data_IF_152149036468
#
_entry.id   IF_152149036468
#
_cell.length_a   1.000
_cell.length_b   1.000
_cell.length_c   1.000
_cell.angle_alpha   90.00
_cell.angle_beta   90.00
_cell.angle_gamma   90.00
#
_symmetry.space_group_name_H-M   'P 1'
#
loop_
_entity.id
_entity.type
_entity.pdbx_description
1 polymer ?
#
# COMPACT_ATOMS: atom_id res chain seq x y z
N UNK A 1 23.55 0.45 -3.42
CA UNK A 1 22.13 -0.45 -2.80
C UNK A 1 21.21 0.06 -3.05
N UNK A 2 20.98 0.66 -4.26
CA UNK A 2 19.80 1.27 -5.38
C UNK A 2 19.05 0.48 -5.72
N UNK A 3 19.63 -1.09 -6.07
CA UNK A 3 19.36 -1.83 -7.14
C UNK A 3 18.52 -2.92 -6.20
N UNK A 4 18.58 -3.16 -4.89
CA UNK A 4 17.79 -4.26 -4.11
C UNK A 4 16.39 -3.60 -3.99
N UNK A 5 16.49 -2.16 -3.84
CA UNK A 5 15.29 -1.70 -3.07
C UNK A 5 14.02 -1.62 -4.56
N UNK A 6 14.73 -1.04 -5.61
CA UNK A 6 13.73 -0.99 -6.75
C UNK A 6 13.78 -2.51 -7.42
N UNK A 7 14.42 -3.39 -6.91
CA UNK A 7 13.31 -4.66 -7.31
C UNK A 7 12.63 -5.51 -6.23
N UNK A 8 12.56 -4.73 -4.86
CA UNK A 8 11.85 -5.21 -4.22
C UNK A 8 10.34 -4.62 -4.52
N UNK A 9 10.33 -3.24 -5.22
CA UNK A 9 9.75 -2.32 -5.22
C UNK A 9 8.44 -3.22 -6.81
N UNK A 10 9.50 -3.05 -7.76
CA UNK A 10 8.95 -3.58 -9.01
C UNK A 10 8.68 -4.97 -8.82
N UNK A 11 8.83 -6.00 -7.73
CA UNK A 11 8.48 -7.45 -7.57
C UNK A 11 6.83 -7.05 -7.01
N UNK A 12 7.01 -6.44 -5.79
CA UNK A 12 5.73 -5.96 -5.57
C UNK A 12 4.38 -5.87 -5.92
N UNK A 13 4.88 -4.79 -7.10
CA UNK A 13 4.03 -4.41 -8.05
C UNK A 13 3.61 -5.46 -9.19
N UNK A 14 4.26 -6.36 -9.14
CA UNK A 14 3.80 -7.31 -10.13
C UNK A 14 2.94 -8.19 -9.23
N UNK A 15 3.51 -8.84 -8.05
CA UNK A 15 2.36 -9.89 -7.56
C UNK A 15 1.04 -8.72 -6.88
N UNK A 16 0.51 -7.59 -6.77
CA UNK A 16 -0.28 -6.74 -7.04
C UNK A 16 -1.18 -6.25 -8.09
N UNK A 17 -0.63 -6.55 -9.18
CA UNK A 17 -1.02 -6.62 -10.65
C UNK A 17 -1.87 -7.73 -10.41
N UNK A 18 -1.06 -8.69 -9.79
CA UNK A 18 -1.52 -10.48 -10.40
C UNK A 18 -2.61 -10.81 -9.27
N UNK A 19 -2.45 -10.23 -8.30
CA UNK A 19 -3.80 -10.41 -7.46
C UNK A 19 -5.00 -9.56 -7.61
N UNK A 20 -4.79 -7.92 -8.99
CA UNK A 20 -5.70 -7.43 -8.70
C UNK A 20 -6.45 -8.37 -10.15
N UNK A 21 -5.82 -8.92 -10.90
CA UNK A 21 -6.33 -9.50 -12.29
C UNK A 21 -6.87 -10.44 -11.86
N UNK A 22 -6.70 -11.75 -10.75
CA UNK A 22 -7.23 -12.90 -10.19
C UNK A 22 -8.09 -12.49 -9.72
N UNK A 23 -9.02 -11.17 -9.46
CA UNK A 23 -10.27 -10.88 -9.23
C UNK A 23 -11.56 -10.40 -10.50
N UNK A 24 -10.97 -11.26 -11.70
CA UNK A 24 -11.28 -10.86 -12.59
C UNK A 24 -12.44 -9.72 -13.24
N UNK A 25 -12.05 -8.62 -12.67
CA UNK A 25 -12.75 -7.65 -12.76
C UNK A 25 -13.96 -7.17 -12.05
N UNK A 26 -14.66 -8.21 -11.70
CA UNK A 26 -15.47 -8.59 -10.74
C UNK A 26 -15.67 -7.39 -9.13
N UNK A 27 -16.28 -6.42 -9.48
CA UNK A 27 -15.93 -5.64 -8.16
C UNK A 27 -16.37 -6.27 -6.91
N UNK A 28 -17.73 -7.04 -6.68
CA UNK A 28 -17.83 -7.58 -5.82
C UNK A 28 -16.44 -8.50 -4.64
N UNK A 29 -15.78 -9.43 -5.81
CA UNK A 29 -14.75 -10.24 -5.34
C UNK A 29 -13.49 -9.38 -5.23
N UNK A 30 -13.49 -8.18 -5.65
CA UNK A 30 -12.60 -7.22 -5.63
C UNK A 30 -12.46 -6.39 -4.29
N UNK A 31 -14.16 -5.99 -3.57
CA UNK A 31 -14.12 -5.30 -2.38
C UNK A 31 -13.93 -6.68 -1.58
N UNK A 32 -14.18 -7.93 -1.40
CA UNK A 32 -13.92 -9.19 -0.51
C UNK A 32 -12.53 -9.31 -0.94
N UNK A 33 -11.50 -9.69 -1.38
CA UNK A 33 -10.03 -9.38 -1.27
C UNK A 33 -9.45 -8.53 -0.62
N UNK A 34 -9.55 -7.08 -1.36
CA UNK A 34 -9.38 -5.76 -0.15
C UNK A 34 -9.68 -5.52 1.23
N UNK A 35 -10.47 -6.51 1.81
CA UNK A 35 -11.74 -6.37 2.95
C UNK A 35 -10.48 -7.32 4.14
N UNK A 36 -10.64 -8.44 3.04
CA UNK A 36 -9.28 -9.50 3.68
C UNK A 36 -8.49 -9.20 3.58
N UNK A 37 -7.83 -8.65 2.72
CA UNK A 37 -6.26 -7.94 2.65
C UNK A 37 -5.73 -7.24 4.14
N UNK A 38 -6.69 -5.98 4.13
CA UNK A 38 -6.54 -5.07 5.28
C UNK A 38 -6.60 -5.58 6.55
N UNK A 39 -7.86 -6.71 6.74
CA UNK A 39 -7.93 -7.34 7.76
C UNK A 39 -6.82 -8.20 8.48
N UNK A 40 -6.39 -8.87 7.28
CA UNK A 40 -4.83 -9.90 7.54
C UNK A 40 -3.57 -9.02 7.91
N UNK A 41 -3.48 -7.74 6.94
CA UNK A 41 -2.67 -6.76 7.63
C UNK A 41 -2.61 -6.16 8.47
N UNK A 42 -4.04 -6.00 9.15
CA UNK A 42 -4.04 -5.15 10.92
C UNK A 42 -3.85 -6.16 11.43
N UNK A 43 -3.75 -7.75 11.39
CA UNK A 43 -3.77 -8.79 12.56
C UNK A 43 -2.31 -9.18 12.36
N UNK A 44 -1.38 -8.82 11.25
CA UNK A 44 -0.33 -9.18 10.76
C UNK A 44 0.32 -7.65 11.40
N UNK A 45 -0.06 -6.50 12.01
CA UNK A 45 0.54 -5.77 12.03
C UNK A 45 0.66 -5.77 13.64
N UNK A 46 -0.41 -6.07 14.17
CA UNK A 46 -0.53 -6.58 15.89
C UNK A 46 0.59 -7.38 16.53
N UNK A 47 0.21 -8.61 15.53
CA UNK A 47 1.50 -9.72 16.16
C UNK A 47 3.16 -9.52 15.75
N UNK A 48 3.71 -8.76 17.03
CA UNK A 48 5.53 -8.72 15.97
C UNK A 48 5.97 -10.01 15.59
N UNK A 49 5.97 -11.07 16.68
CA UNK A 49 6.24 -12.03 16.45
C UNK A 49 5.81 -12.71 15.02
N UNK A 50 4.49 -12.47 14.38
CA UNK A 50 4.09 -13.47 12.82
C UNK A 50 5.01 -12.14 11.96
N UNK A 51 5.09 -10.67 11.94
CA UNK A 51 5.48 -10.01 11.56
C UNK A 51 7.13 -10.06 11.09
N UNK A 52 7.99 -10.46 12.68
CA UNK A 52 9.31 -11.18 12.51
C UNK A 52 9.37 -12.38 11.91
N UNK A 53 8.63 -13.37 12.17
CA UNK A 53 8.54 -14.76 11.20
C UNK A 53 8.19 -14.77 9.66
N UNK A 54 7.49 -14.02 9.43
CA UNK A 54 7.46 -13.82 7.49
C UNK A 54 8.73 -12.75 7.22
N UNK A 55 9.07 -11.97 7.90
CA UNK A 55 9.99 -11.24 7.49
C UNK A 55 11.76 -11.58 7.49
N UNK A 56 12.05 -12.73 8.37
CA UNK A 56 13.28 -13.39 8.60
C UNK A 56 13.66 -14.20 7.73
N UNK A 57 14.81 -14.02 6.89
CA UNK A 57 14.82 -14.89 5.97
C UNK A 57 15.05 -16.49 6.38
N UNK A 58 16.03 -16.11 7.45
CA UNK A 58 16.85 -17.31 8.18
C UNK A 58 15.38 -18.49 8.70
N UNK A 59 14.12 -18.53 8.61
CA UNK A 59 13.10 -19.05 8.69
C UNK A 59 13.08 -20.28 7.41
N UNK A 60 13.03 -21.26 7.69
CA UNK A 60 12.87 -22.50 6.25
C UNK A 60 11.56 -21.91 5.79
N UNK A 61 11.43 -21.60 3.98
CA UNK A 61 10.05 -21.62 3.58
C UNK A 61 9.00 -22.24 3.94
N UNK A 62 9.41 -23.51 3.86
CA UNK A 62 8.62 -24.56 4.24
C UNK A 62 7.23 -24.64 5.53
N UNK A 63 8.95 -24.30 6.07
CA UNK A 63 7.76 -23.89 7.84
C UNK A 63 6.81 -22.95 7.33
N UNK A 64 7.12 -21.43 7.13
CA UNK A 64 6.70 -20.30 6.55
C UNK A 64 5.10 -20.78 6.29
N UNK A 65 5.33 -21.74 5.28
CA UNK A 65 3.77 -22.46 4.31
C UNK A 65 2.97 -23.17 5.33
N UNK A 66 3.65 -23.95 6.09
CA UNK A 66 2.88 -24.69 7.00
C UNK A 66 2.18 -23.82 8.24
N UNK A 67 2.97 -23.17 8.83
CA UNK A 67 2.11 -22.16 9.65
C UNK A 67 0.96 -21.40 8.94
N UNK A 68 1.04 -20.12 7.99
CA UNK A 68 0.69 -19.81 6.47
C UNK A 68 -0.80 -20.74 6.59
N UNK A 69 -0.48 -22.03 6.10
CA UNK A 69 -2.18 -23.04 5.90
C UNK A 69 -2.61 -23.04 7.45
N UNK A 70 -2.01 -23.33 8.42
CA UNK A 70 -3.31 -23.21 9.98
C UNK A 70 -3.48 -22.02 10.24
N UNK A 71 -3.22 -21.14 9.63
CA UNK A 71 -3.58 -19.31 9.73
C UNK A 71 -4.47 -19.48 9.03
N UNK A 72 -4.48 -19.89 7.39
CA UNK A 72 -5.45 -19.70 6.61
C UNK A 72 -6.45 -20.66 6.98
N UNK A 73 -6.58 -21.66 7.34
CA UNK A 73 -7.86 -22.74 7.60
C UNK A 73 -8.54 -22.12 8.85
N UNK A 74 -8.01 -21.35 10.18
CA UNK A 74 -8.80 -20.41 10.96
C UNK A 74 -9.40 -19.30 10.71
N UNK A 75 -8.87 -18.55 9.44
CA UNK A 75 -9.68 -17.39 8.98
C UNK A 75 -10.54 -17.77 7.72
N UNK A 76 -11.73 -17.33 8.39
CA UNK A 76 -12.73 -17.28 6.90
C UNK A 76 -12.30 -15.75 5.75
N UNK A 77 -11.03 -16.48 5.10
CA UNK A 77 -10.73 -15.61 3.61
C UNK A 77 -10.94 -16.25 2.48
N UNK A 78 -11.29 -14.99 1.57
CA UNK A 78 -11.84 -15.53 -0.08
C UNK A 78 -10.49 -16.52 -0.68
N UNK A 79 -11.43 -17.06 -1.59
CA UNK A 79 -10.29 -18.12 -1.98
C UNK A 79 -9.49 -17.78 -3.18
N UNK A 80 -9.41 -15.98 -3.69
CA UNK A 80 -8.40 -15.66 -4.17
C UNK A 80 -7.27 -15.56 -3.47
N UNK A 81 -7.64 -14.35 -2.26
CA UNK A 81 -6.59 -14.31 -1.49
C UNK A 81 -6.11 -14.96 -0.70
N UNK A 82 -6.52 -16.12 -0.24
CA UNK A 82 -6.06 -17.24 0.40
C UNK A 82 -5.28 -17.97 -0.64
N UNK A 83 -5.55 -18.43 -1.99
CA UNK A 83 -4.29 -18.76 -2.91
C UNK A 83 -3.46 -17.71 -3.66
N UNK A 84 -3.47 -16.69 -3.44
CA UNK A 84 -2.78 -15.49 -3.80
C UNK A 84 -1.10 -15.82 -2.26
N UNK A 85 -1.93 -15.81 -1.02
CA UNK A 85 -0.86 -16.09 0.08
C UNK A 85 -0.01 -17.48 -0.02
N UNK A 86 -0.68 -18.05 -0.94
CA UNK A 86 -0.12 -19.76 -0.25
C UNK A 86 1.10 -19.52 -1.62
N UNK A 87 0.81 -18.69 -3.07
CA UNK A 87 1.37 -18.25 -3.83
C UNK A 87 2.79 -17.56 -3.42
N UNK A 88 2.85 -16.63 -2.62
CA UNK A 88 3.53 -15.49 -2.15
C UNK A 88 4.38 -17.09 -1.05
N UNK A 89 3.97 -17.95 -0.12
CA UNK A 89 4.76 -18.28 0.23
C UNK A 89 5.36 -19.66 -0.60
N UNK A 90 5.12 -20.39 -1.38
CA UNK A 90 5.71 -20.76 -2.38
C UNK A 90 7.03 -20.24 -2.84
N UNK A 91 6.86 -19.16 -3.15
CA UNK A 91 7.65 -18.09 -4.16
C UNK A 91 9.03 -17.51 -2.82
N UNK A 92 8.72 -17.76 -1.84
CA UNK A 92 9.57 -17.15 -0.62
C UNK A 92 9.03 -15.64 -0.64
N UNK A 93 8.36 -14.92 -1.45
CA UNK A 93 7.76 -13.63 -1.09
C UNK A 93 7.04 -13.29 -0.05
N UNK A 94 6.89 -13.61 1.15
CA UNK A 94 6.37 -13.59 1.94
C UNK A 94 6.78 -11.68 2.51
N UNK A 95 7.80 -11.96 2.65
CA UNK A 95 8.45 -10.79 3.59
C UNK A 95 8.19 -9.26 2.41
N UNK A 96 7.60 -9.76 1.37
CA UNK A 96 7.21 -8.29 0.63
C UNK A 96 5.74 -7.89 0.67
N UNK A 97 5.10 -8.50 1.48
CA UNK A 97 3.61 -8.44 1.85
C UNK A 97 2.92 -7.05 2.28
N UNK A 98 3.45 -6.44 3.18
CA UNK A 98 3.33 -4.85 3.34
C UNK A 98 3.50 -3.82 1.92
N UNK A 99 4.38 -4.50 1.11
CA UNK A 99 5.05 -3.35 -0.17
C UNK A 99 3.72 -3.96 -1.14
N UNK A 100 3.68 -5.18 -1.04
CA UNK A 100 2.15 -5.90 -2.24
C UNK A 100 0.80 -5.09 -1.79
N UNK A 101 0.78 -5.19 -0.52
CA UNK A 101 -0.75 -4.23 0.19
C UNK A 101 -0.52 -2.94 -0.32
N UNK A 102 0.79 -1.88 0.31
CA UNK A 102 0.59 -0.99 -0.46
C UNK A 102 0.02 -0.78 -1.95
N UNK A 103 1.06 -1.70 -2.86
CA UNK A 103 0.76 -1.17 -4.48
C UNK A 103 -0.26 -1.69 -4.86
N UNK A 104 -1.11 -2.48 -3.90
CA UNK A 104 -2.38 -3.12 -4.43
C UNK A 104 -3.36 -1.61 -4.09
N UNK A 105 -3.42 -0.96 -3.10
CA UNK A 105 -3.74 -0.15 -2.60
C UNK A 105 -3.68 0.90 -3.80
N UNK A 106 -2.52 1.35 -4.22
CA UNK A 106 -2.23 2.08 -5.41
C UNK A 106 -3.04 1.82 -6.75
N UNK A 107 -2.97 0.23 -7.27
CA UNK A 107 -3.45 0.24 -8.53
C UNK A 107 -5.35 0.21 -7.90
N UNK A 108 -5.49 0.07 -6.95
CA UNK A 108 -7.43 -0.02 -6.73
C UNK A 108 -7.43 1.63 -7.13
N UNK A 109 -6.68 2.40 -6.29
CA UNK A 109 -7.21 3.74 -6.38
C UNK A 109 -7.15 4.30 -7.73
N UNK A 110 -5.61 3.83 -8.42
CA UNK A 110 -5.66 4.38 -9.85
C UNK A 110 -6.83 4.02 -10.43
N UNK A 111 -7.50 2.47 -10.80
CA UNK A 111 -8.72 1.69 -11.17
C UNK A 111 -9.98 2.98 -11.00
N UNK A 112 -10.21 3.63 -9.41
CA UNK A 112 -11.16 4.29 -8.93
C UNK A 112 -10.95 5.78 -9.56
N UNK A 113 -9.99 5.57 -10.24
CA UNK A 113 -9.57 7.45 -10.94
C UNK A 113 -8.73 8.14 -9.78
N UNK A 114 -8.98 7.88 -8.43
CA UNK A 114 -8.11 8.64 -7.33
C UNK A 114 -7.09 8.70 -7.78
N UNK A 115 -6.56 9.65 -7.32
CA UNK A 115 -5.12 10.43 -7.43
C UNK A 115 -4.78 10.64 -6.29
N UNK A 116 -3.37 10.30 -6.28
CA UNK A 116 -2.37 10.76 -4.86
C UNK A 116 -2.02 11.82 -5.09
N UNK A 117 -2.30 12.73 -4.27
CA UNK A 117 -1.70 14.34 -3.63
C UNK A 117 -0.68 14.39 -2.79
N UNK A 118 0.55 14.33 -3.23
CA UNK A 118 1.55 14.39 -1.53
C UNK A 118 1.93 15.74 -1.49
N UNK A 119 1.65 16.47 0.03
CA UNK A 119 1.37 17.50 0.46
C UNK A 119 3.02 17.77 0.95
N UNK A 120 3.75 18.33 1.19
CA UNK A 120 4.98 18.41 1.65
C UNK A 120 4.88 19.48 2.74
N UNK A 121 5.40 19.79 3.61
CA UNK A 121 4.98 20.83 4.95
C UNK A 121 6.06 20.75 5.87
N UNK A 122 6.34 21.95 6.59
CA UNK A 122 7.14 22.41 7.65
C UNK A 122 6.48 21.30 8.75
N UNK A 123 5.17 21.73 8.95
CA UNK A 123 4.35 21.46 10.18
C UNK A 123 3.34 20.47 10.08
N UNK A 124 2.41 20.45 10.78
CA UNK A 124 0.64 19.38 10.84
C UNK A 124 -0.21 20.28 10.01
N UNK A 125 -0.74 20.11 8.96
CA UNK A 125 -1.77 20.59 8.54
C UNK A 125 -2.93 20.30 9.34
N UNK A 126 -3.60 21.34 9.61
CA UNK A 126 -4.93 21.32 10.28
C UNK A 126 -5.74 20.62 9.38
N UNK A 127 -7.14 19.94 9.81
CA UNK A 127 -7.77 19.08 9.57
C UNK A 127 -8.73 20.00 8.90
N UNK A 128 -8.92 20.84 8.97
CA UNK A 128 -9.99 22.13 8.79
C UNK A 128 -8.76 22.48 6.64
N UNK A 129 -7.97 22.66 6.97
CA UNK A 129 -6.83 23.64 6.02
C UNK A 129 -7.14 22.12 4.95
N UNK A 130 -6.76 21.36 5.35
CA UNK A 130 -6.59 19.82 4.96
C UNK A 130 -7.90 19.87 4.08
N UNK A 131 -9.20 19.78 4.60
CA UNK A 131 -10.70 19.78 3.79
C UNK A 131 -10.84 21.08 2.67
N UNK A 132 -10.39 21.56 2.83
CA UNK A 132 -10.41 22.85 2.09
C UNK A 132 -9.03 22.55 0.85
N UNK A 133 -8.07 22.34 1.03
CA UNK A 133 -7.11 22.08 -0.09
C UNK A 133 -7.44 20.54 -0.49
N UNK A 134 -8.02 19.93 -0.44
CA UNK A 134 -8.04 18.62 -0.62
C UNK A 134 -9.74 19.15 -1.47
N UNK A 135 -10.62 19.65 -1.24
CA UNK A 135 -12.21 19.87 -1.95
C UNK A 135 -12.10 20.90 -2.99
N UNK A 136 -11.07 22.19 -2.73
CA UNK A 136 -10.37 22.94 -4.20
C UNK A 136 -9.56 21.83 -5.35
N UNK A 137 -8.65 20.95 -5.33
CA UNK A 137 -7.80 20.01 -5.72
C UNK A 137 -8.62 19.41 -6.52
N UNK A 138 -9.81 18.89 -6.17
CA UNK A 138 -10.94 18.15 -6.29
C UNK A 138 -11.49 18.68 -7.61
N UNK A 139 -11.77 19.77 -7.07
CA UNK A 139 -12.64 20.89 -8.25
C UNK A 139 -11.85 20.58 -9.13
N UNK A 140 -10.98 21.44 -9.37
CA UNK A 140 -9.46 22.01 -9.98
C UNK A 140 -9.42 20.59 -10.96
N UNK A 141 -8.98 19.13 -10.51
CA UNK A 141 -8.57 18.16 -11.55
C UNK A 141 -10.13 17.55 -11.64
N UNK A 142 -10.80 17.46 -11.07
CA UNK A 142 -12.50 16.93 -11.62
C UNK A 142 -12.16 15.50 -11.20
N UNK A 143 -11.29 14.98 -10.25
CA UNK A 143 -11.49 13.59 -9.75
C UNK A 143 -11.02 13.42 -8.66
N UNK A 144 -11.33 12.38 -7.78
CA UNK A 144 -11.25 11.99 -6.40
C UNK A 144 -9.83 11.76 -5.92
N UNK A 145 -9.36 12.48 -4.54
CA UNK A 145 -7.87 12.92 -4.44
C UNK A 145 -7.65 12.10 -3.15
N UNK A 146 -7.05 11.53 -2.71
CA UNK A 146 -6.22 10.77 -1.69
C UNK A 146 -4.89 12.08 -1.21
N UNK A 147 -4.80 12.66 -0.03
CA UNK A 147 -3.86 13.44 0.56
C UNK A 147 -3.07 12.43 1.33
N UNK A 148 -2.19 12.10 0.74
CA UNK A 148 -0.52 12.45 2.03
C UNK A 148 -0.03 13.00 2.27
N UNK A 149 0.35 13.22 3.65
CA UNK A 149 1.32 14.18 3.83
C UNK A 149 2.81 13.86 4.67
N UNK A 150 3.58 14.89 3.79
CA UNK A 150 5.26 14.63 3.93
C UNK A 150 5.24 16.12 5.84
N UNK A 151 5.96 15.68 6.41
CA UNK A 151 6.42 16.67 7.44
C UNK A 151 7.94 16.71 7.05
N UNK A 152 8.48 17.71 6.60
CA UNK A 152 9.92 18.25 5.88
C UNK A 152 10.29 19.64 7.07
N UNK A 153 11.28 18.94 7.67
CA UNK A 153 11.83 20.15 8.45
C UNK A 153 13.08 21.53 7.76
N UNK A 154 13.29 20.57 6.84
CA UNK A 154 14.40 21.20 5.66
C UNK A 154 13.68 22.39 4.97
N UNK A 155 12.39 22.23 5.18
CA UNK A 155 11.63 23.69 4.49
C UNK A 155 11.43 24.56 5.57
N UNK A 156 11.65 26.00 5.04
CA UNK A 156 11.37 27.17 6.15
C UNK A 156 10.01 27.37 6.30
N UNK A 157 9.31 27.39 5.35
CA UNK A 157 8.12 27.65 4.92
C UNK A 157 7.46 27.29 3.46
N UNK A 158 6.22 27.14 3.46
CA UNK A 158 5.33 27.17 1.84
C UNK A 158 4.93 25.70 2.05
N UNK A 159 4.58 25.06 0.65
CA UNK A 159 4.17 23.88 0.67
C UNK A 159 4.57 23.35 -0.86
N UNK A 160 4.86 22.30 -0.04
CA UNK A 160 5.53 21.71 -1.95
C UNK A 160 4.23 20.22 -2.12
N UNK A 161 3.54 20.71 -3.59
CA UNK A 161 2.57 19.88 -4.25
C UNK A 161 3.08 18.91 -5.26
N UNK A 162 2.63 17.47 -4.72
CA UNK A 162 3.19 16.48 -5.90
C UNK A 162 1.84 15.67 -6.59
N UNK A 163 1.28 15.96 -7.44
CA UNK A 163 0.46 15.38 -8.52
C UNK A 163 1.13 13.88 -9.41
N UNK A 164 1.29 12.82 -9.00
CA UNK A 164 1.71 12.32 -10.06
C UNK A 164 3.26 12.47 -10.10
N UNK A 165 3.31 13.14 -11.46
CA UNK A 165 4.93 13.18 -11.79
C UNK A 165 5.02 14.88 -11.91
N UNK A 166 4.36 15.78 -11.55
CA UNK A 166 3.88 16.60 -11.59
C UNK A 166 4.33 17.53 -10.07
N UNK A 167 5.41 18.36 -9.86
CA UNK A 167 5.61 18.95 -8.68
C UNK A 167 5.76 20.22 -9.06
N UNK A 168 4.93 20.97 -7.72
CA UNK A 168 4.58 22.12 -7.74
C UNK A 168 5.22 22.89 -6.39
N UNK A 169 6.91 23.45 -6.77
CA UNK A 169 6.95 23.57 -5.54
C UNK A 169 6.85 24.92 -5.13
N UNK A 170 6.29 25.39 -3.84
CA UNK A 170 6.35 26.67 -3.44
C UNK A 170 6.86 26.95 -1.94
N UNK A 171 7.75 26.04 -1.68
CA UNK A 171 8.56 26.00 -0.78
C UNK A 171 9.56 27.00 -0.39
N UNK A 172 9.93 27.99 0.64
CA UNK A 172 10.88 29.05 0.74
C UNK A 172 12.13 27.48 1.29
N UNK A 173 12.96 27.82 0.82
CA UNK A 173 14.48 26.91 1.45
C UNK A 173 15.48 27.89 1.48
N UNK A 174 16.51 27.20 3.09
CA UNK A 174 17.33 28.07 3.27
C UNK A 174 18.67 28.04 1.52
#
# INVERSE_FOLDING_TARGET
MSNKSTYKAETAKRYAKALLLSCNNNDSDLKKTKNDFDEFIKTFNKLNELKFFFQTPLINPLKKKKILLTILKKANLCKNFSNFLITLANNGKLFLLKQIFDEFNNLLDEKNGVIEVTITTIDSIEKTLQGKIQSSLEKTLNCKIKLKKIIDKSIIGGIILKVNSIMIDNSIRN
#
